data_IF_742374905215
#
_entry.id   IF_742374905215
#
_cell.length_a   1.000
_cell.length_b   1.000
_cell.length_c   1.000
_cell.angle_alpha   90.00
_cell.angle_beta   90.00
_cell.angle_gamma   90.00
#
_symmetry.space_group_name_H-M   'P 1'
#
loop_
_entity.id
_entity.type
_entity.pdbx_description
1 polymer ?
#
# COMPACT_ATOMS: atom_id res chain seq x y z
N UNK A 1 -16.27 29.84 -3.83
CA UNK A 1 -15.89 29.57 -3.13
C UNK A 1 -14.02 29.03 -3.72
N UNK A 2 -13.12 29.05 -3.49
CA UNK A 2 -11.87 29.00 -4.64
C UNK A 2 -11.83 27.07 -3.98
N UNK A 3 -11.54 26.28 -5.07
CA UNK A 3 -10.77 24.81 -5.05
C UNK A 3 -9.30 24.95 -4.99
N UNK A 4 -8.84 24.04 -4.90
CA UNK A 4 -6.76 23.87 -5.09
C UNK A 4 -7.30 22.55 -5.55
N UNK A 5 -6.36 22.16 -6.47
CA UNK A 5 -6.20 20.82 -6.62
C UNK A 5 -4.83 20.65 -7.50
N UNK A 6 -3.87 19.37 -6.83
CA UNK A 6 -3.12 18.93 -7.28
C UNK A 6 -3.24 17.74 -7.82
N UNK A 7 -1.94 17.10 -8.48
CA UNK A 7 -2.09 16.38 -9.66
C UNK A 7 -1.03 15.33 -9.68
N UNK A 8 -1.26 14.18 -8.67
CA UNK A 8 0.18 12.84 -9.05
C UNK A 8 0.21 11.90 -10.10
N UNK A 9 1.61 11.62 -10.07
CA UNK A 9 1.72 9.88 -10.99
C UNK A 9 0.86 9.11 -11.11
N UNK A 10 0.34 8.01 -11.47
CA UNK A 10 -0.32 6.88 -11.00
C UNK A 10 1.07 5.69 -10.28
N UNK A 11 2.37 6.39 -11.01
CA UNK A 11 3.38 5.12 -10.73
C UNK A 11 4.01 5.39 -9.70
N UNK A 12 3.72 6.94 -9.04
CA UNK A 12 4.62 7.47 -7.75
C UNK A 12 4.29 6.38 -6.46
N UNK A 13 4.82 4.89 -6.32
CA UNK A 13 4.16 3.94 -5.32
C UNK A 13 4.47 4.33 -4.16
N UNK A 14 4.09 4.21 -3.20
CA UNK A 14 4.26 4.06 -1.98
C UNK A 14 3.30 5.09 -1.45
N UNK A 15 4.19 5.90 0.24
CA UNK A 15 3.43 6.85 1.14
C UNK A 15 3.76 8.07 0.12
N UNK A 16 2.69 9.10 -0.10
CA UNK A 16 2.78 10.55 0.00
C UNK A 16 1.89 11.36 0.84
N UNK A 17 2.63 12.48 0.74
CA UNK A 17 1.92 13.09 2.09
C UNK A 17 1.71 14.58 1.93
N UNK A 18 0.03 15.16 1.81
CA UNK A 18 -0.58 16.19 0.66
C UNK A 18 -0.64 17.23 1.91
N UNK A 19 -0.20 18.21 2.10
CA UNK A 19 -0.27 19.28 2.96
C UNK A 19 -1.63 20.41 2.75
N UNK A 20 -2.13 20.65 3.52
CA UNK A 20 -3.19 22.23 3.09
C UNK A 20 -2.61 23.25 4.03
N UNK A 21 -1.98 24.34 3.24
CA UNK A 21 -1.43 25.26 4.10
C UNK A 21 -1.85 26.89 3.70
N UNK A 22 -2.26 27.58 4.56
CA UNK A 22 -2.85 28.98 4.65
C UNK A 22 -1.64 29.70 4.69
N UNK A 23 -1.71 30.56 3.56
CA UNK A 23 -0.52 31.52 3.66
C UNK A 23 -1.15 33.05 4.08
N UNK A 24 -0.48 33.87 5.01
CA UNK A 24 -0.91 35.08 5.49
C UNK A 24 0.33 36.13 5.91
N UNK A 25 0.73 37.04 4.72
CA UNK A 25 1.72 37.99 5.64
C UNK A 25 3.41 37.67 5.35
N UNK A 26 3.37 36.53 4.72
CA UNK A 26 4.21 35.83 4.86
C UNK A 26 4.34 35.20 5.80
N UNK A 27 3.56 34.47 6.89
CA UNK A 27 3.48 33.26 7.58
C UNK A 27 2.47 32.40 7.14
N UNK A 28 3.11 30.94 7.28
CA UNK A 28 2.48 29.71 6.66
C UNK A 28 1.87 29.06 7.57
N UNK A 29 0.17 28.52 7.67
CA UNK A 29 0.07 27.79 8.96
C UNK A 29 -0.77 26.77 8.37
N UNK A 30 -0.40 25.63 8.51
CA UNK A 30 -0.73 23.81 8.35
C UNK A 30 -2.05 24.45 8.88
N UNK A 31 -2.86 23.86 7.96
CA UNK A 31 -4.25 23.60 8.70
C UNK A 31 -4.54 22.15 8.53
N UNK A 32 -4.69 21.30 7.52
CA UNK A 32 -5.12 19.62 7.50
C UNK A 32 -3.85 19.13 6.34
N UNK A 33 -3.62 17.76 6.23
CA UNK A 33 -3.06 17.29 5.34
C UNK A 33 -4.14 15.59 5.03
N UNK A 34 -3.73 14.57 4.18
CA UNK A 34 -4.10 13.81 3.65
C UNK A 34 -2.66 12.74 3.28
N UNK A 35 -2.28 11.62 4.02
CA UNK A 35 -1.50 11.12 3.27
C UNK A 35 -2.45 9.75 2.38
N UNK A 36 -1.11 9.86 1.46
CA UNK A 36 -2.25 8.60 0.34
C UNK A 36 -0.61 7.71 0.15
N UNK A 37 -1.11 6.05 -0.38
CA UNK A 37 -0.64 5.25 -0.42
C UNK A 37 -0.68 4.39 -1.61
N UNK A 38 -0.20 4.69 -2.61
CA UNK A 38 0.07 4.20 -3.91
C UNK A 38 0.61 2.68 -4.17
N UNK A 39 -0.72 1.55 -4.73
CA UNK A 39 0.14 0.76 -5.22
C UNK A 39 -0.59 -0.57 -6.16
N UNK A 40 -0.16 -1.45 -6.82
CA UNK A 40 -0.48 -2.46 -7.33
C UNK A 40 -1.59 -3.29 -6.64
N UNK A 41 -2.68 -3.63 -6.84
CA UNK A 41 -4.13 -4.57 -6.15
C UNK A 41 -2.88 -6.20 -6.35
N UNK A 42 -2.76 -6.66 -5.33
CA UNK A 42 -2.15 -8.40 -5.57
C UNK A 42 -2.58 -9.21 -6.83
N UNK A 43 -1.80 -9.90 -7.36
CA UNK A 43 -2.24 -11.36 -8.28
C UNK A 43 -2.52 -12.41 -7.17
N UNK A 44 -3.16 -13.11 -8.49
CA UNK A 44 -3.71 -14.53 -7.24
C UNK A 44 -2.23 -15.22 -7.08
N UNK A 45 -2.34 -16.23 -5.90
CA UNK A 45 -1.27 -16.48 -5.40
C UNK A 45 -1.06 -17.82 -6.74
N UNK A 46 0.50 -18.23 -6.80
CA UNK A 46 0.49 -19.28 -7.63
C UNK A 46 1.39 -20.29 -7.20
N UNK A 47 1.43 -21.92 -7.64
CA UNK A 47 2.27 -22.42 -7.59
C UNK A 47 2.35 -22.46 -5.84
N UNK A 48 0.82 -22.59 -5.14
CA UNK A 48 0.88 -23.30 -3.67
C UNK A 48 1.26 -24.84 -3.34
N UNK A 49 2.23 -25.02 -2.43
CA UNK A 49 2.80 -26.02 -2.11
C UNK A 49 2.67 -25.98 -0.68
N UNK A 50 1.89 -26.79 -0.22
CA UNK A 50 1.82 -27.35 1.18
C UNK A 50 2.45 -28.58 1.49
N UNK A 51 3.69 -28.81 2.58
CA UNK A 51 4.24 -30.00 2.92
C UNK A 51 3.67 -30.09 4.39
N UNK A 52 3.71 -31.13 5.02
CA UNK A 52 3.12 -31.57 6.33
C UNK A 52 4.80 -32.43 6.63
N UNK A 53 5.38 -32.58 7.40
CA UNK A 53 6.72 -33.04 7.97
C UNK A 53 6.30 -33.97 9.21
N UNK A 54 6.04 -35.35 8.73
CA UNK A 54 5.61 -36.58 9.99
C UNK A 54 4.09 -36.21 10.40
N UNK A 55 3.13 -37.09 10.88
CA UNK A 55 1.77 -37.49 10.98
C UNK A 55 1.58 -36.21 11.88
N UNK A 56 2.15 -36.01 13.07
CA UNK A 56 1.81 -34.26 13.82
C UNK A 56 2.13 -33.12 13.28
N UNK A 57 3.50 -33.00 12.53
CA UNK A 57 3.72 -31.74 12.02
C UNK A 57 2.70 -30.70 11.52
N UNK A 58 2.81 -29.40 11.84
CA UNK A 58 1.77 -28.55 11.28
C UNK A 58 2.38 -28.19 9.78
N UNK A 59 1.48 -28.05 8.77
CA UNK A 59 1.15 -28.34 7.59
C UNK A 59 2.06 -26.73 7.07
N UNK A 60 3.51 -26.41 6.43
CA UNK A 60 4.16 -25.63 5.86
C UNK A 60 3.79 -25.35 4.50
N UNK A 61 3.25 -23.81 3.92
CA UNK A 61 2.77 -23.68 2.71
C UNK A 61 3.43 -22.33 2.07
N UNK A 62 3.91 -22.70 0.86
CA UNK A 62 4.78 -21.54 -0.27
C UNK A 62 4.03 -21.49 -1.05
N UNK A 63 3.89 -20.14 -1.89
CA UNK A 63 3.50 -19.62 -3.16
C UNK A 63 4.10 -18.61 -3.37
N UNK A 64 3.84 -18.75 -4.59
CA UNK A 64 4.39 -17.39 -5.51
C UNK A 64 3.34 -16.30 -5.07
N UNK A 65 4.08 -15.03 -5.18
CA UNK A 65 3.17 -13.75 -4.77
C UNK A 65 3.17 -12.69 -5.65
N UNK A 66 2.97 -13.23 -6.90
CA UNK A 66 3.32 -12.43 -8.19
C UNK A 66 4.22 -11.35 -8.21
N UNK A 67 3.49 -10.05 -8.69
CA UNK A 67 4.28 -8.24 -9.03
C UNK A 67 4.27 -8.28 -7.34
N UNK A 68 5.54 -7.06 -7.92
CA UNK A 68 4.78 -6.55 -6.52
C UNK A 68 4.02 -5.55 -6.55
N UNK A 69 3.63 -5.45 -5.09
CA UNK A 69 2.39 -4.36 -4.56
C UNK A 69 2.26 -3.05 -4.39
N UNK A 70 3.42 -2.89 -3.64
CA UNK A 70 3.88 -1.51 -2.79
C UNK A 70 3.28 -1.21 -1.87
N UNK A 71 2.59 -1.80 -1.22
CA UNK A 71 1.25 -1.69 -0.49
C UNK A 71 1.35 -2.83 0.56
N UNK A 72 1.16 -2.47 1.91
CA UNK A 72 0.58 -3.68 2.55
C UNK A 72 -0.05 -4.93 2.15
N UNK A 73 0.54 -5.81 1.89
CA UNK A 73 -0.34 -6.95 1.40
C UNK A 73 -0.74 -7.97 2.31
N UNK A 74 -1.44 -8.52 2.98
CA UNK A 74 -1.66 -9.66 3.73
C UNK A 74 -2.01 -10.90 3.38
N UNK A 75 -1.35 -12.09 3.41
CA UNK A 75 -1.69 -13.14 2.86
C UNK A 75 -2.20 -14.31 4.11
N UNK A 76 -3.72 -14.94 3.44
CA UNK A 76 -4.07 -15.79 4.44
C UNK A 76 -4.77 -17.60 4.19
N UNK A 77 -3.85 -18.34 4.70
CA UNK A 77 -4.38 -19.64 4.05
C UNK A 77 -5.75 -20.17 5.21
N UNK A 78 -6.20 -20.62 4.67
CA UNK A 78 -8.04 -20.83 4.68
C UNK A 78 -7.94 -22.73 4.62
#
# INVERSE_FOLDING_TARGET
SSSVRTKFLVHAYGKHIFTCKRHCKGRTKLICGIDIESGNPPDEPRNVLCIQHGTDGHPTCSWDKGRLTYINTIYVIQ
#
